data_IF_424015681627
#
_entry.id   IF_424015681627
#
_cell.length_a   1.000
_cell.length_b   1.000
_cell.length_c   1.000
_cell.angle_alpha   90.00
_cell.angle_beta   90.00
_cell.angle_gamma   90.00
#
_symmetry.space_group_name_H-M   'P 1'
#
loop_
_entity.id
_entity.type
_entity.pdbx_description
1 polymer ?
#
# COMPACT_ATOMS: atom_id res chain seq x y z
N UNK A 1 -49.82 -32.16 -9.77
CA UNK A 1 -49.14 -31.55 -11.03
C UNK A 1 -48.66 -29.91 -10.30
N UNK A 2 -47.85 -29.69 -11.12
CA UNK A 2 -46.93 -28.43 -10.07
C UNK A 2 -45.99 -28.89 -8.87
N UNK A 3 -45.01 -29.11 -9.09
CA UNK A 3 -43.26 -28.61 -9.86
C UNK A 3 -42.60 -27.87 -8.25
N UNK A 4 -42.02 -28.57 -7.46
CA UNK A 4 -40.12 -28.46 -7.96
C UNK A 4 -40.05 -27.25 -8.44
N UNK A 5 -40.21 -26.26 -7.39
CA UNK A 5 -39.75 -24.92 -7.88
C UNK A 5 -38.52 -24.36 -6.42
N UNK A 6 -39.13 -24.79 -5.21
CA UNK A 6 -38.28 -24.24 -3.88
C UNK A 6 -37.05 -24.73 -3.28
N UNK A 7 -36.15 -25.70 -4.39
CA UNK A 7 -34.97 -26.69 -3.85
C UNK A 7 -34.00 -26.20 -4.60
N UNK A 8 -34.10 -25.45 -5.30
CA UNK A 8 -32.46 -25.18 -5.99
C UNK A 8 -31.99 -23.46 -6.11
N UNK A 9 -32.67 -22.90 -4.83
CA UNK A 9 -31.54 -21.69 -4.53
C UNK A 9 -30.85 -21.76 -3.11
N UNK A 10 -30.97 -23.04 -2.12
CA UNK A 10 -29.51 -22.93 -1.10
C UNK A 10 -28.92 -24.28 -1.74
N UNK A 11 -28.41 -24.44 -2.39
CA UNK A 11 -26.79 -25.59 -2.64
C UNK A 11 -26.13 -24.81 -3.76
N UNK A 12 -25.57 -23.64 -3.94
CA UNK A 12 -24.68 -23.04 -4.85
C UNK A 12 -24.02 -21.87 -3.89
N UNK A 13 -24.63 -21.28 -3.11
CA UNK A 13 -24.01 -20.27 -2.18
C UNK A 13 -23.55 -20.33 -1.01
N UNK A 14 -23.82 -21.39 -0.92
CA UNK A 14 -23.13 -21.84 0.56
C UNK A 14 -22.05 -21.85 1.12
N UNK A 15 -21.46 -22.71 0.11
CA UNK A 15 -19.89 -22.88 -0.01
C UNK A 15 -18.70 -21.86 -0.29
N UNK A 16 -19.22 -21.01 -0.36
CA UNK A 16 -18.32 -19.76 -1.09
C UNK A 16 -17.52 -18.76 -0.08
N UNK A 17 -18.37 -18.76 0.92
CA UNK A 17 -18.56 -18.03 1.85
C UNK A 17 -16.82 -18.36 3.49
N UNK A 18 -16.57 -19.57 2.66
CA UNK A 18 -15.71 -19.97 3.83
C UNK A 18 -13.81 -19.62 3.62
N UNK A 19 -14.12 -18.68 2.04
CA UNK A 19 -12.31 -18.16 2.17
C UNK A 19 -12.23 -16.78 2.42
N UNK A 20 -13.16 -16.45 3.53
CA UNK A 20 -12.68 -15.12 3.53
C UNK A 20 -12.01 -14.78 4.69
N UNK A 21 -10.74 -15.26 4.49
CA UNK A 21 -9.68 -14.38 5.44
C UNK A 21 -9.45 -12.78 4.75
N UNK A 22 -10.07 -12.19 5.49
CA UNK A 22 -10.39 -10.50 5.00
C UNK A 22 -9.07 -9.90 4.33
N UNK A 23 -8.55 -10.18 4.55
CA UNK A 23 -6.54 -10.02 4.25
C UNK A 23 -5.82 -11.37 4.10
N UNK A 24 -5.45 -11.73 2.92
CA UNK A 24 -4.45 -12.54 2.54
C UNK A 24 -3.04 -12.58 3.27
N UNK A 25 -2.19 -13.69 4.07
CA UNK A 25 -1.40 -13.92 4.90
C UNK A 25 -0.11 -12.90 4.56
N UNK A 26 0.05 -12.72 3.31
CA UNK A 26 1.22 -11.54 2.10
C UNK A 26 0.74 -10.19 2.69
N UNK A 27 -0.29 -10.06 2.83
CA UNK A 27 -1.18 -8.53 3.13
C UNK A 27 -0.18 -8.24 4.66
N UNK A 28 -0.67 -9.29 5.52
CA UNK A 28 0.05 -9.24 6.75
C UNK A 28 1.24 -8.99 7.05
N UNK A 29 2.11 -10.09 6.25
CA UNK A 29 3.63 -9.73 6.20
C UNK A 29 4.01 -8.63 5.29
N UNK A 30 3.50 -8.14 4.21
CA UNK A 30 3.54 -6.56 4.12
C UNK A 30 3.91 -5.70 4.44
N UNK A 31 2.72 -5.37 5.87
CA UNK A 31 2.49 -4.45 7.01
C UNK A 31 3.66 -5.21 7.71
N UNK A 32 3.71 -6.30 8.08
CA UNK A 32 5.16 -6.41 9.19
C UNK A 32 6.55 -6.16 8.37
N UNK A 33 6.73 -6.27 7.61
CA UNK A 33 7.91 -5.99 6.71
C UNK A 33 8.12 -4.01 6.51
N UNK A 34 7.07 -3.74 6.01
CA UNK A 34 6.86 -2.56 6.25
C UNK A 34 7.17 -1.74 7.70
N UNK A 35 6.56 -2.15 8.40
CA UNK A 35 6.76 -1.79 10.46
C UNK A 35 8.27 -2.00 10.33
N UNK A 36 8.96 -2.92 10.22
CA UNK A 36 10.27 -3.49 10.96
C UNK A 36 11.23 -2.61 9.94
N UNK A 37 10.84 -2.60 8.33
CA UNK A 37 11.85 -1.79 8.06
C UNK A 37 11.55 -0.06 8.11
N UNK A 38 10.47 0.43 8.52
CA UNK A 38 10.41 1.56 8.94
C UNK A 38 11.08 2.00 10.12
N UNK A 39 11.04 0.97 11.29
CA UNK A 39 11.65 1.36 12.98
C UNK A 39 13.06 1.63 12.79
N UNK A 40 13.79 0.60 12.08
CA UNK A 40 15.36 0.50 11.61
C UNK A 40 15.59 1.25 10.66
N UNK A 41 16.48 2.64 11.09
CA UNK A 41 16.64 3.62 9.86
C UNK A 41 18.08 3.31 8.49
N UNK A 42 18.46 2.59 9.17
CA UNK A 42 19.62 1.37 8.49
C UNK A 42 18.53 1.02 7.14
N UNK A 43 17.72 0.12 7.57
CA UNK A 43 16.80 -0.79 6.91
C UNK A 43 15.60 0.33 5.67
N UNK A 44 15.54 1.62 6.62
CA UNK A 44 14.37 2.36 5.95
C UNK A 44 15.93 3.37 4.43
N UNK A 45 16.85 3.73 4.93
CA UNK A 45 17.89 3.81 4.01
C UNK A 45 18.01 2.45 2.89
N UNK A 46 18.11 1.83 3.14
CA UNK A 46 18.32 0.83 1.93
C UNK A 46 17.31 0.72 1.60
N UNK A 47 15.45 0.48 2.00
CA UNK A 47 14.48 1.02 1.06
C UNK A 47 14.81 1.86 -0.01
N UNK A 48 15.03 3.18 0.66
CA UNK A 48 15.13 4.56 -0.13
C UNK A 48 16.02 5.03 -1.28
N UNK A 49 16.89 3.66 -1.47
CA UNK A 49 18.63 3.33 -2.18
C UNK A 49 17.65 2.54 -3.21
N UNK A 50 16.56 1.63 -3.32
CA UNK A 50 15.80 0.58 -4.00
C UNK A 50 15.23 1.68 -5.43
N UNK A 51 16.19 0.91 -6.50
CA UNK A 51 15.82 1.91 -8.13
C UNK A 51 14.20 2.53 -8.07
N UNK A 52 13.45 1.53 -7.63
CA UNK A 52 11.82 2.00 -7.97
C UNK A 52 11.31 3.05 -7.00
N UNK A 53 12.23 2.88 -5.57
CA UNK A 53 11.88 4.01 -4.63
C UNK A 53 12.72 5.61 -5.15
N UNK A 54 13.92 5.64 -5.22
CA UNK A 54 14.37 6.24 -5.96
C UNK A 54 13.78 7.10 -7.46
N UNK A 55 13.13 6.48 -8.21
CA UNK A 55 12.12 7.03 -9.28
C UNK A 55 10.91 7.50 -9.16
N UNK A 56 10.37 6.89 -8.17
CA UNK A 56 8.94 7.08 -7.28
C UNK A 56 9.28 8.89 -6.38
N UNK A 57 10.43 8.45 -5.63
CA UNK A 57 11.07 9.81 -4.87
C UNK A 57 11.57 11.36 -5.49
N UNK A 58 11.74 10.94 -7.15
CA UNK A 58 12.22 11.91 -8.09
C UNK A 58 11.01 12.62 -8.62
N UNK A 59 9.34 11.84 -8.55
CA UNK A 59 8.48 12.21 -9.38
C UNK A 59 7.96 13.30 -8.87
N UNK A 60 7.75 14.64 -9.84
CA UNK A 60 7.40 15.89 -9.29
C UNK A 60 6.45 16.19 -8.61
N UNK A 61 5.22 15.58 -8.70
CA UNK A 61 4.20 15.70 -7.50
C UNK A 61 4.74 14.92 -6.51
N UNK A 62 5.53 13.92 -6.18
CA UNK A 62 5.86 13.45 -4.64
C UNK A 62 7.25 14.41 -3.98
N UNK A 63 8.18 15.08 -5.24
CA UNK A 63 9.24 15.86 -4.92
C UNK A 63 8.05 17.27 -3.97
N UNK A 64 6.89 17.65 -4.53
CA UNK A 64 6.29 18.74 -4.27
C UNK A 64 5.30 18.73 -2.93
N UNK A 65 4.63 17.40 -2.94
CA UNK A 65 4.41 16.68 -1.42
C UNK A 65 5.36 16.76 -0.36
N UNK A 66 6.83 16.68 -0.70
CA UNK A 66 7.83 16.31 0.11
C UNK A 66 8.51 18.10 0.62
N UNK A 67 8.33 18.89 -0.43
CA UNK A 67 8.57 19.94 -0.04
C UNK A 67 7.95 20.62 0.59
N UNK A 68 6.17 20.52 0.85
CA UNK A 68 5.40 21.06 0.89
C UNK A 68 5.35 20.81 2.23
N UNK A 69 5.65 22.20 3.32
CA UNK A 69 5.74 22.74 5.21
C UNK A 69 4.42 21.67 5.58
N UNK A 70 3.49 21.65 5.36
CA UNK A 70 2.18 20.80 6.09
C UNK A 70 2.15 19.87 5.85
N UNK A 71 2.74 19.34 4.85
CA UNK A 71 2.92 18.00 4.96
C UNK A 71 4.51 17.28 5.34
N UNK A 72 4.69 17.96 5.43
CA UNK A 72 6.03 17.77 6.30
C UNK A 72 6.15 17.62 7.70
N UNK A 73 5.13 18.62 8.33
CA UNK A 73 4.67 18.57 9.24
C UNK A 73 3.90 17.27 10.13
N UNK A 74 2.72 17.24 8.87
CA UNK A 74 1.97 16.09 9.24
C UNK A 74 3.08 14.46 9.74
N UNK A 75 4.10 14.80 8.70
CA UNK A 75 4.48 13.38 8.87
C UNK A 75 5.91 13.25 9.78
N UNK A 76 6.06 14.48 10.23
CA UNK A 76 6.97 14.38 11.46
C UNK A 76 5.82 14.06 13.24
N UNK A 77 4.78 14.42 12.52
CA UNK A 77 3.71 14.54 13.89
C UNK A 77 2.83 12.95 14.04
N UNK A 78 3.52 12.13 12.74
CA UNK A 78 2.76 10.87 12.55
C UNK A 78 1.43 10.77 12.63
N UNK A 79 0.93 11.74 11.55
CA UNK A 79 -0.69 12.27 11.24
C UNK A 79 -0.74 11.91 10.08
N UNK A 80 -0.48 10.15 9.93
CA UNK A 80 -0.52 9.44 8.32
C UNK A 80 -2.17 9.47 8.22
N UNK A 81 -3.51 9.63 9.14
CA UNK A 81 -5.10 9.46 8.05
C UNK A 81 -5.22 10.96 7.83
N UNK A 82 -4.88 11.55 8.33
CA UNK A 82 -4.70 13.07 8.01
C UNK A 82 -4.14 13.30 6.65
N UNK A 83 -3.10 13.12 6.97
CA UNK A 83 -1.67 13.09 5.53
C UNK A 83 -2.26 12.40 4.35
N UNK A 84 -3.39 11.20 4.54
CA UNK A 84 -4.15 10.46 3.40
C UNK A 84 -5.15 11.87 2.73
N UNK A 85 -6.01 12.06 3.78
CA UNK A 85 -7.08 13.07 3.35
C UNK A 85 -6.53 14.06 3.12
N UNK A 86 -5.23 14.96 3.03
CA UNK A 86 -5.17 15.87 2.51
C UNK A 86 -4.94 16.69 0.68
N UNK A 87 -5.59 17.12 0.87
CA UNK A 87 -5.68 17.53 -0.99
C UNK A 87 -5.03 17.61 -1.59
N UNK A 88 -3.57 18.04 -1.87
CA UNK A 88 -2.76 17.79 -1.98
C UNK A 88 -1.75 16.40 -2.38
N UNK A 89 -1.96 15.24 -1.32
CA UNK A 89 -1.46 14.30 -1.37
C UNK A 89 -2.93 13.11 -2.15
N UNK A 90 -4.26 13.38 -2.06
CA UNK A 90 -5.26 12.70 -3.13
C UNK A 90 -4.98 13.26 -4.46
N UNK A 91 -4.92 14.58 -4.65
CA UNK A 91 -4.49 14.94 -6.41
C UNK A 91 -3.48 14.20 -6.71
N UNK A 92 -1.72 14.29 -5.86
CA UNK A 92 -0.95 13.21 -6.38
C UNK A 92 -1.42 11.78 -6.43
N UNK A 93 -2.04 11.39 -5.78
CA UNK A 93 -2.88 9.66 -5.35
C UNK A 93 -3.12 9.86 -7.05
N UNK A 94 -3.91 10.66 -7.47
CA UNK A 94 -5.07 10.16 -8.67
C UNK A 94 -4.01 10.44 -9.83
N UNK A 95 -3.02 11.25 -9.70
CA UNK A 95 -2.16 11.78 -11.09
C UNK A 95 -2.22 10.96 -11.88
N UNK A 96 -2.36 10.42 -13.31
CA UNK A 96 -2.23 8.89 -13.46
C UNK A 96 -0.48 8.65 -13.70
N UNK A 97 0.47 9.75 -13.80
CA UNK A 97 2.01 9.40 -13.77
C UNK A 97 2.48 9.21 -12.52
N UNK A 98 1.88 9.12 -11.20
CA UNK A 98 1.94 8.68 -10.01
C UNK A 98 1.46 7.31 -10.07
N UNK A 99 0.45 7.27 -10.33
CA UNK A 99 -0.69 5.95 -10.63
C UNK A 99 0.30 4.76 -11.07
N UNK A 100 1.24 5.09 -12.42
CA UNK A 100 1.81 4.37 -13.28
C UNK A 100 2.87 4.04 -12.70
N UNK A 101 3.43 4.84 -11.96
CA UNK A 101 4.80 4.42 -11.87
C UNK A 101 4.49 3.57 -10.36
N UNK A 102 3.56 3.85 -9.34
CA UNK A 102 3.52 2.85 -8.63
C UNK A 102 2.88 2.07 -8.46
N UNK A 103 2.12 1.32 -9.79
CA UNK A 103 2.28 0.15 -10.40
C UNK A 103 3.26 -0.68 -10.74
N UNK A 104 3.71 0.05 -11.23
CA UNK A 104 5.51 -0.40 -11.11
C UNK A 104 6.20 -0.98 -10.36
N UNK A 105 5.65 -0.59 -9.54
CA UNK A 105 7.02 -0.40 -8.15
C UNK A 105 6.63 -1.77 -7.56
N UNK A 106 7.39 -2.59 -7.28
CA UNK A 106 7.54 -3.81 -6.51
C UNK A 106 7.90 -3.88 -4.98
N UNK A 107 6.72 -3.13 -4.28
CA UNK A 107 6.88 -3.17 -3.04
C UNK A 107 7.36 -4.09 -2.08
N UNK A 108 7.11 -5.25 -2.41
CA UNK A 108 7.66 -6.31 -1.85
C UNK A 108 8.93 -7.06 -1.99
N UNK A 109 9.84 -6.75 -3.57
CA UNK A 109 11.14 -6.90 -3.28
C UNK A 109 11.89 -5.50 -2.85
N UNK A 110 11.09 -4.46 -2.59
CA UNK A 110 11.62 -3.23 -2.08
C UNK A 110 11.73 -3.37 -1.06
N UNK A 111 10.76 -3.99 -0.23
CA UNK A 111 10.86 -4.63 1.13
C UNK A 111 11.70 -5.33 1.53
N UNK A 112 11.94 -6.63 0.83
CA UNK A 112 12.79 -7.70 0.89
C UNK A 112 14.48 -7.30 1.13
N UNK A 113 15.11 -6.50 -0.06
CA UNK A 113 16.03 -5.80 -0.78
C UNK A 113 16.51 -4.86 1.21
N UNK A 114 15.54 -4.02 1.67
CA UNK A 114 15.35 -3.09 2.81
C UNK A 114 15.58 -3.85 4.01
N UNK A 115 14.88 -5.26 4.56
CA UNK A 115 14.97 -6.22 5.19
C UNK A 115 16.24 -6.92 5.64
N UNK A 116 17.00 -7.36 4.27
CA UNK A 116 18.13 -7.97 4.25
C UNK A 116 19.13 -7.44 5.10
N UNK A 117 19.51 -7.84 6.68
CA UNK A 117 20.94 -7.85 7.03
C UNK A 117 22.15 -8.48 6.09
N UNK A 118 23.14 -7.97 6.37
CA UNK A 118 24.23 -8.05 6.03
C UNK A 118 25.05 -9.30 6.83
#
# INVERSE_FOLDING_TARGET
LARLKNSVELGAVGDTIKKTDVTPASVYQTLQDAGTVSANPESARRFLSFPGAIELSQHPKIVALRNDPEITQLIAQGRILELLHHPRVLEAANDPTVVERVKQFDLKKALEFAAKKE
#
